data_IF_457519846213
#
_entry.id   IF_457519846213
#
_cell.length_a   1.000
_cell.length_b   1.000
_cell.length_c   1.000
_cell.angle_alpha   90.00
_cell.angle_beta   90.00
_cell.angle_gamma   90.00
#
_symmetry.space_group_name_H-M   'P 1'
#
loop_
_entity.id
_entity.type
_entity.pdbx_description
1 polymer ?
#
# COMPACT_ATOMS: atom_id res chain seq x y z
N UNK A 1 4.28 25.76 13.54
CA UNK A 1 5.46 25.32 12.63
C UNK A 1 5.12 24.20 11.59
N UNK A 2 4.39 23.89 10.69
CA UNK A 2 3.89 22.74 9.84
C UNK A 2 5.83 22.61 9.30
N UNK A 3 5.66 21.39 10.06
CA UNK A 3 6.99 20.32 9.81
C UNK A 3 6.54 19.61 8.21
N UNK A 4 6.98 20.65 6.79
CA UNK A 4 6.78 20.68 5.43
C UNK A 4 7.30 19.39 5.19
N UNK A 5 7.25 18.12 5.48
CA UNK A 5 7.71 17.07 5.58
C UNK A 5 8.04 16.73 3.78
N UNK A 6 9.36 16.46 3.05
CA UNK A 6 9.73 16.38 1.95
C UNK A 6 9.43 14.79 1.67
N UNK A 7 9.01 14.49 0.70
CA UNK A 7 8.69 12.96 0.32
C UNK A 7 10.63 12.19 0.45
N UNK A 8 10.23 11.28 0.95
CA UNK A 8 11.38 10.57 1.22
C UNK A 8 11.85 10.02 -0.14
N UNK A 9 10.80 9.55 -0.95
CA UNK A 9 11.08 8.35 -2.13
C UNK A 9 12.36 8.95 -3.17
N UNK A 10 13.36 7.90 -2.99
CA UNK A 10 14.26 8.55 -4.33
C UNK A 10 14.01 7.42 -5.43
N UNK A 11 14.34 8.81 -6.13
CA UNK A 11 13.92 8.18 -7.87
C UNK A 11 15.33 7.95 -8.50
N UNK A 12 15.28 6.51 -8.66
CA UNK A 12 16.21 6.02 -9.43
C UNK A 12 16.22 6.68 -11.55
N UNK A 13 17.28 7.68 -11.84
CA UNK A 13 16.57 7.44 -13.25
C UNK A 13 17.25 6.76 -14.55
N UNK A 14 17.98 5.60 -14.07
CA UNK A 14 18.68 4.80 -14.97
C UNK A 14 19.46 3.48 -13.87
N UNK A 15 20.23 2.65 -14.04
CA UNK A 15 21.45 1.68 -13.47
C UNK A 15 22.68 2.55 -13.45
N UNK A 16 22.67 3.87 -14.60
CA UNK A 16 23.95 4.99 -14.17
C UNK A 16 23.96 5.58 -13.44
N UNK A 17 23.24 6.22 -13.16
CA UNK A 17 22.84 6.92 -12.18
C UNK A 17 22.64 6.60 -10.84
N UNK A 18 23.76 6.54 -9.58
CA UNK A 18 24.01 5.96 -8.71
C UNK A 18 23.52 6.53 -7.25
N UNK A 19 23.38 8.14 -7.94
CA UNK A 19 22.79 9.19 -7.46
C UNK A 19 21.63 9.41 -7.43
N UNK A 20 20.23 8.87 -7.06
CA UNK A 20 18.94 8.34 -7.00
C UNK A 20 18.50 9.95 -6.27
N UNK A 21 17.92 10.74 -6.96
CA UNK A 21 17.24 12.24 -6.53
C UNK A 21 16.21 11.84 -5.47
N UNK A 22 16.27 12.58 -4.77
CA UNK A 22 15.07 12.87 -3.90
C UNK A 22 14.20 13.38 -3.95
N UNK A 23 12.87 12.83 -4.14
CA UNK A 23 11.72 13.78 -4.66
C UNK A 23 11.34 15.24 -3.53
N UNK A 24 11.93 15.95 -4.05
CA UNK A 24 11.48 17.49 -3.32
C UNK A 24 10.19 18.23 -3.19
N UNK A 25 9.25 17.25 -3.71
CA UNK A 25 7.39 17.47 -2.61
C UNK A 25 7.28 17.44 -1.79
N UNK A 26 6.16 18.33 -1.27
CA UNK A 26 5.43 17.90 0.38
C UNK A 26 5.23 16.50 -0.16
N UNK A 27 5.13 15.81 0.86
CA UNK A 27 4.65 14.73 1.29
C UNK A 27 3.38 15.19 2.13
N UNK A 28 1.85 13.97 1.58
CA UNK A 28 1.06 14.29 2.02
C UNK A 28 0.38 13.24 2.84
N UNK A 29 0.77 12.34 2.54
CA UNK A 29 0.30 10.95 3.19
C UNK A 29 1.70 10.15 3.89
N UNK A 30 1.53 9.08 4.62
CA UNK A 30 2.70 8.47 5.28
C UNK A 30 2.21 7.14 4.75
N UNK A 31 3.12 6.17 4.68
CA UNK A 31 2.88 4.76 4.30
C UNK A 31 2.96 3.60 5.21
N UNK A 32 1.45 3.19 5.24
CA UNK A 32 1.19 2.52 6.73
C UNK A 32 2.07 1.58 7.11
N UNK A 33 2.79 0.75 6.37
CA UNK A 33 3.70 -0.52 6.34
C UNK A 33 5.05 -0.01 7.12
N UNK A 34 5.87 1.18 6.38
CA UNK A 34 7.13 1.89 6.52
C UNK A 34 7.26 3.06 7.59
N UNK A 35 6.24 3.76 7.35
CA UNK A 35 6.07 4.78 8.18
C UNK A 35 6.74 6.12 7.20
N UNK A 36 7.41 5.43 5.88
CA UNK A 36 7.85 6.60 5.25
C UNK A 36 6.87 7.94 4.88
N UNK A 37 7.59 9.23 4.72
CA UNK A 37 6.58 10.38 4.73
C UNK A 37 6.47 10.26 2.46
N UNK A 38 5.34 10.26 2.00
CA UNK A 38 5.18 10.22 0.38
C UNK A 38 4.37 11.22 0.34
N UNK A 39 4.84 11.89 -0.80
CA UNK A 39 3.44 12.32 -1.84
C UNK A 39 2.30 11.71 -2.39
N UNK A 40 1.65 12.73 -3.36
CA UNK A 40 0.42 12.05 -4.05
C UNK A 40 1.06 11.48 -5.20
N UNK A 41 2.41 11.48 -5.47
CA UNK A 41 2.84 10.76 -6.76
C UNK A 41 3.40 9.51 -6.57
N UNK A 42 4.15 9.49 -5.54
CA UNK A 42 4.52 8.29 -4.71
C UNK A 42 3.87 7.90 -4.23
N UNK A 43 2.38 7.92 -3.73
CA UNK A 43 1.45 7.23 -2.86
C UNK A 43 0.61 6.46 -3.96
N UNK A 44 0.86 4.72 -3.50
CA UNK A 44 0.18 3.94 -4.28
C UNK A 44 -0.98 3.38 -3.22
N UNK A 45 -2.34 3.69 -3.52
CA UNK A 45 -3.60 3.27 -2.86
C UNK A 45 -3.54 1.69 -3.15
N UNK A 46 -4.08 0.98 -2.10
CA UNK A 46 -4.78 -0.65 -2.43
C UNK A 46 -6.46 -0.37 -2.36
N UNK A 47 -7.04 -0.86 -3.36
CA UNK A 47 -8.39 -0.99 -3.21
C UNK A 47 -8.82 -2.27 -2.72
N UNK A 48 -8.11 -2.78 -2.15
CA UNK A 48 -8.65 -3.86 -1.45
C UNK A 48 -8.00 -3.70 0.04
N UNK A 49 -7.60 -2.70 0.45
CA UNK A 49 -7.37 -2.50 1.73
C UNK A 49 -7.43 -1.04 2.42
N UNK A 50 -7.81 -0.17 1.27
CA UNK A 50 -8.16 1.19 1.51
C UNK A 50 -6.67 1.98 2.31
N UNK A 51 -5.78 1.27 2.42
CA UNK A 51 -4.57 1.76 2.85
C UNK A 51 -3.47 2.57 1.90
N UNK A 52 -2.77 3.36 2.14
CA UNK A 52 -1.62 3.71 1.45
C UNK A 52 -0.18 3.44 1.69
N UNK A 53 0.59 3.29 0.68
CA UNK A 53 1.43 2.45 0.29
C UNK A 53 2.45 3.57 -0.27
N UNK A 54 4.24 3.08 -0.37
CA UNK A 54 5.54 3.72 -0.70
C UNK A 54 4.88 2.54 -2.41
N UNK A 55 6.10 3.01 -3.20
CA UNK A 55 5.84 2.13 -4.19
C UNK A 55 6.54 0.65 -4.36
N UNK A 56 7.95 0.81 -3.51
CA UNK A 56 8.23 -0.53 -2.59
C UNK A 56 7.06 -1.25 -1.65
N UNK A 57 6.49 -0.81 -0.50
CA UNK A 57 5.69 -1.75 -0.15
C UNK A 57 4.85 -1.64 -0.64
N UNK A 58 4.04 -1.01 -1.30
CA UNK A 58 3.11 -1.71 -2.32
C UNK A 58 3.33 -3.19 -3.50
N UNK A 59 4.50 -3.04 -4.22
CA UNK A 59 5.21 -3.84 -4.62
C UNK A 59 5.10 -5.56 -3.75
N UNK A 60 5.55 -5.40 -2.81
CA UNK A 60 5.71 -6.24 -1.93
C UNK A 60 4.30 -6.52 -1.31
N UNK A 61 2.93 -5.72 -0.73
CA UNK A 61 1.95 -5.51 -0.60
C UNK A 61 1.29 -6.86 -1.70
N UNK A 62 1.56 -6.66 -2.93
CA UNK A 62 0.62 -7.16 -3.82
C UNK A 62 0.96 -8.34 -4.18
N UNK A 63 2.03 -8.90 -3.84
CA UNK A 63 2.68 -10.12 -3.89
C UNK A 63 1.90 -11.00 -3.11
N UNK A 64 1.80 -10.03 -1.76
CA UNK A 64 0.82 -11.01 -0.82
C UNK A 64 0.06 -11.69 -1.29
N UNK A 65 -0.62 -12.38 -0.84
CA UNK A 65 -2.26 -12.90 -1.10
C UNK A 65 -2.89 -12.16 -0.38
N UNK A 66 -3.67 -11.43 -0.33
CA UNK A 66 -4.77 -10.78 -0.23
C UNK A 66 -5.84 -11.56 0.55
N UNK A 67 -5.99 -11.14 1.88
CA UNK A 67 -6.61 -12.70 2.14
C UNK A 67 -7.98 -13.03 1.67
N UNK A 68 -8.06 -13.81 1.17
CA UNK A 68 -9.39 -14.72 0.01
C UNK A 68 -10.38 -14.10 0.65
N UNK A 69 -10.91 -13.15 -0.22
CA UNK A 69 -12.56 -12.73 0.04
C UNK A 69 -13.14 -13.97 0.39
N UNK A 70 -13.60 -13.79 1.58
CA UNK A 70 -14.82 -14.64 2.65
C UNK A 70 -15.72 -14.52 1.42
N UNK A 71 -15.98 -15.50 1.03
CA UNK A 71 -17.28 -15.76 0.22
C UNK A 71 -17.91 -16.26 1.31
N UNK A 72 -19.26 -15.67 1.82
CA UNK A 72 -19.84 -15.57 3.04
C UNK A 72 -20.45 -17.36 2.86
N UNK A 73 -19.83 -18.11 3.35
CA UNK A 73 -20.26 -19.35 3.83
C UNK A 73 -21.40 -19.64 3.40
N UNK A 74 -21.88 -20.42 2.50
CA UNK A 74 -23.42 -20.51 2.59
C UNK A 74 -23.68 -21.45 3.63
N UNK A 75 -24.07 -20.70 4.39
CA UNK A 75 -24.76 -21.32 5.92
C UNK A 75 -25.61 -22.24 5.02
N UNK A 76 -25.71 -23.98 4.86
CA UNK A 76 -26.45 -25.53 4.59
C UNK A 76 -27.18 -24.59 5.57
N UNK A 77 -28.82 -24.88 5.61
CA UNK A 77 -29.60 -25.03 6.56
C UNK A 77 -29.73 -26.18 6.89
N UNK A 78 -30.08 -26.85 8.15
CA UNK A 78 -30.14 -28.68 8.84
C UNK A 78 -31.25 -29.22 8.35
N UNK A 79 -31.25 -29.88 7.33
CA UNK A 79 -32.65 -30.37 6.91
C UNK A 79 -32.63 -31.81 7.95
N UNK A 80 -33.59 -30.82 9.42
CA UNK A 80 -33.77 -31.78 9.58
C UNK A 80 -35.03 -32.82 9.11
N UNK A 81 -34.50 -34.11 9.27
CA UNK A 81 -35.87 -35.12 8.88
C UNK A 81 -35.55 -36.02 9.52
N UNK A 82 -36.66 -36.38 10.82
CA UNK A 82 -36.98 -37.22 11.00
C UNK A 82 -37.38 -38.38 10.72
N UNK A 83 -36.74 -40.07 10.63
CA UNK A 83 -37.60 -41.06 10.88
C UNK A 83 -36.86 -41.84 11.97
#
# INVERSE_FOLDING_TARGET
>A
MAASSNCEIVLLRGIEDSDGYPCERASTTQCSDCGSQICDVHTEECDLCGDSFCASCYYSHMTEPHAKPVLPERVQPKRERSA
#
